data_IF_597418688191
#
_entry.id   IF_597418688191
#
_cell.length_a   1.000
_cell.length_b   1.000
_cell.length_c   1.000
_cell.angle_alpha   90.00
_cell.angle_beta   90.00
_cell.angle_gamma   90.00
#
_symmetry.space_group_name_H-M   'P 1'
#
loop_
_entity.id
_entity.type
_entity.pdbx_description
1 polymer ?
#
# COMPACT_ATOMS: atom_id res chain seq x y z
N UNK A 1 -27.04 -1.62 15.05
CA UNK A 1 -25.46 -1.39 14.93
C UNK A 1 -24.43 -1.60 16.38
N UNK A 2 -23.84 -1.79 16.86
CA UNK A 2 -23.33 -1.46 17.80
C UNK A 2 -22.73 0.09 17.66
N UNK A 3 -22.57 0.77 18.99
CA UNK A 3 -21.87 2.21 19.63
C UNK A 3 -20.22 1.95 18.71
N UNK A 4 -19.67 1.16 18.59
CA UNK A 4 -18.36 1.29 17.83
C UNK A 4 -18.37 1.55 16.21
N UNK A 5 -18.75 0.14 15.63
CA UNK A 5 -19.31 0.22 14.36
C UNK A 5 -19.29 2.03 13.62
N UNK A 6 -21.14 2.48 14.82
CA UNK A 6 -21.47 3.33 14.41
C UNK A 6 -20.69 5.08 14.30
N UNK A 7 -19.62 4.73 15.59
CA UNK A 7 -18.15 5.84 15.32
C UNK A 7 -17.15 5.54 14.56
N UNK A 8 -17.06 4.38 13.93
CA UNK A 8 -15.92 4.02 13.09
C UNK A 8 -16.90 4.90 11.74
N UNK A 9 -18.29 4.48 11.35
CA UNK A 9 -18.77 5.08 10.15
C UNK A 9 -18.71 6.27 10.15
N UNK A 10 -18.97 7.05 11.44
CA UNK A 10 -18.97 8.50 11.14
C UNK A 10 -17.73 9.36 11.34
N UNK A 11 -16.39 8.60 11.29
CA UNK A 11 -15.29 8.75 11.77
C UNK A 11 -14.78 8.55 10.14
N UNK A 12 -15.07 7.86 9.46
CA UNK A 12 -14.82 7.54 8.13
C UNK A 12 -15.54 8.78 6.89
N UNK A 13 -16.97 8.83 7.53
CA UNK A 13 -17.79 9.87 6.93
C UNK A 13 -17.08 11.55 6.92
N UNK A 14 -16.58 11.78 7.72
CA UNK A 14 -16.21 12.83 8.71
C UNK A 14 -14.42 13.48 7.69
N UNK A 15 -13.70 12.42 7.22
CA UNK A 15 -12.97 12.07 6.86
C UNK A 15 -13.15 12.27 5.21
N UNK A 16 -14.11 11.78 4.55
CA UNK A 16 -14.17 11.82 3.64
C UNK A 16 -15.16 12.95 2.94
N UNK A 17 -15.64 13.97 4.15
CA UNK A 17 -16.19 15.50 3.90
C UNK A 17 -14.92 16.28 4.41
N UNK A 18 -13.51 15.93 4.36
CA UNK A 18 -12.45 16.78 4.66
C UNK A 18 -12.32 17.64 6.16
N UNK A 19 -13.56 16.67 7.01
CA UNK A 19 -13.22 16.89 8.65
C UNK A 19 -12.42 16.70 8.89
N UNK A 20 -11.37 16.40 8.66
CA UNK A 20 -10.08 15.28 8.98
C UNK A 20 -9.74 15.56 10.66
N UNK A 21 -9.98 16.68 11.36
CA UNK A 21 -9.84 17.18 12.99
C UNK A 21 -10.57 16.18 13.70
N UNK A 22 -11.91 16.57 12.94
CA UNK A 22 -13.44 16.08 13.66
C UNK A 22 -13.02 14.23 14.05
N UNK A 23 -12.45 13.22 12.55
CA UNK A 23 -12.82 12.63 12.35
C UNK A 23 -11.69 11.70 13.29
N UNK A 24 -10.62 12.16 13.32
CA UNK A 24 -9.34 12.22 14.49
C UNK A 24 -9.68 12.19 15.86
N UNK A 25 -10.72 13.05 16.35
CA UNK A 25 -11.38 13.48 17.67
C UNK A 25 -11.98 11.94 17.77
N UNK A 26 -12.69 11.44 17.09
CA UNK A 26 -13.76 10.49 17.14
C UNK A 26 -12.69 9.22 17.32
N UNK A 27 -11.77 9.21 16.56
CA UNK A 27 -10.91 8.17 16.53
C UNK A 27 -10.23 7.72 18.15
N UNK A 28 -9.62 8.76 18.15
CA UNK A 28 -8.63 8.79 19.55
C UNK A 28 -9.80 8.54 20.70
N UNK A 29 -10.78 8.86 20.78
CA UNK A 29 -12.06 8.55 22.03
C UNK A 29 -11.93 7.07 21.53
N UNK A 30 -12.20 6.19 20.76
CA UNK A 30 -12.40 5.10 20.45
C UNK A 30 -11.06 4.21 20.84
N UNK A 31 -10.11 5.03 20.30
CA UNK A 31 -8.27 4.37 20.82
C UNK A 31 -8.52 4.18 22.94
N UNK A 32 -8.98 5.42 23.01
CA UNK A 32 -8.78 5.09 24.63
C UNK A 32 -9.72 3.96 25.08
N UNK A 33 -11.38 3.93 24.46
CA UNK A 33 -12.13 3.08 25.13
C UNK A 33 -11.82 1.12 24.37
N UNK A 34 -10.88 1.08 23.40
CA UNK A 34 -10.99 0.19 22.70
C UNK A 34 -9.37 0.23 21.98
N UNK A 35 -8.33 -0.44 22.65
CA UNK A 35 -6.61 0.20 22.98
C UNK A 35 -5.97 -0.92 21.92
N UNK A 36 -7.12 -2.08 21.94
CA UNK A 36 -6.17 -3.55 21.23
C UNK A 36 -7.58 -3.97 19.66
N UNK A 37 -8.01 -3.20 19.68
CA UNK A 37 -9.18 -3.47 18.39
C UNK A 37 -8.39 -3.26 16.96
N UNK A 38 -8.23 -3.95 16.42
CA UNK A 38 -7.82 -3.75 15.11
C UNK A 38 -7.66 -2.92 14.02
N UNK A 39 -9.29 -2.98 14.22
CA UNK A 39 -9.89 -1.77 13.46
C UNK A 39 -9.89 -0.18 13.29
N UNK A 40 -9.86 -0.27 15.40
CA UNK A 40 -9.62 1.08 15.78
C UNK A 40 -7.91 1.59 15.54
N UNK A 41 -7.11 0.67 15.77
CA UNK A 41 -5.71 0.65 15.41
C UNK A 41 -5.63 1.66 13.78
N UNK A 42 -5.95 0.72 12.98
CA UNK A 42 -6.21 0.70 11.91
C UNK A 42 -6.62 2.16 11.10
N UNK A 43 -7.90 2.60 11.45
CA UNK A 43 -8.09 3.85 11.46
C UNK A 43 -7.94 5.15 12.29
N UNK A 44 -7.18 4.74 13.15
CA UNK A 44 -6.22 6.00 13.94
C UNK A 44 -4.81 5.91 13.28
N UNK A 45 -4.44 4.88 12.54
CA UNK A 45 -3.18 5.32 11.84
C UNK A 45 -3.35 5.91 10.52
N UNK A 46 -4.83 5.57 9.83
CA UNK A 46 -5.21 6.44 8.61
C UNK A 46 -4.89 7.41 9.00
N UNK A 47 -5.92 8.18 10.27
CA UNK A 47 -5.96 9.56 10.33
C UNK A 47 -5.02 10.35 10.62
N UNK A 48 -3.39 9.79 10.80
CA UNK A 48 -2.26 10.22 11.13
C UNK A 48 -1.99 10.27 9.52
N UNK A 49 -1.77 9.42 8.89
CA UNK A 49 -1.84 9.22 7.65
C UNK A 49 -1.70 10.70 6.62
N UNK A 50 -3.54 10.62 6.58
CA UNK A 50 -4.16 11.39 5.81
C UNK A 50 -3.90 13.39 6.00
N UNK A 51 -2.65 13.34 7.07
CA UNK A 51 -2.51 14.56 7.81
C UNK A 51 -0.98 14.64 7.17
N UNK A 52 -0.53 13.54 6.80
CA UNK A 52 1.17 13.66 6.38
C UNK A 52 2.01 13.70 7.74
N UNK A 53 1.22 12.84 8.91
CA UNK A 53 2.00 12.43 10.03
C UNK A 53 2.54 10.92 9.77
N UNK A 54 3.28 10.54 8.55
CA UNK A 54 3.50 9.19 8.80
C UNK A 54 4.28 8.73 9.57
N UNK A 55 4.95 9.36 10.67
CA UNK A 55 5.47 8.51 11.45
C UNK A 55 4.85 8.18 12.77
N UNK A 56 4.15 9.05 12.67
CA UNK A 56 2.99 8.81 14.11
C UNK A 56 1.63 7.44 13.38
N UNK A 57 1.99 7.75 12.20
CA UNK A 57 0.74 6.81 11.68
C UNK A 57 1.66 5.28 11.55
N UNK A 58 2.34 5.23 11.58
CA UNK A 58 3.26 3.81 11.26
C UNK A 58 2.62 2.29 12.32
N UNK A 59 3.47 3.09 13.78
CA UNK A 59 3.34 2.55 15.13
C UNK A 59 1.54 1.66 14.93
N UNK A 60 0.44 2.52 14.64
CA UNK A 60 -0.78 2.30 14.82
C UNK A 60 -1.42 0.98 13.41
N UNK A 61 -0.26 1.44 12.20
CA UNK A 61 -0.92 0.10 11.17
C UNK A 61 -0.09 -0.92 11.55
N UNK A 62 1.06 -1.03 12.69
CA UNK A 62 1.74 -2.24 13.21
C UNK A 62 1.10 -2.75 13.84
N UNK A 63 0.59 -2.04 14.96
CA UNK A 63 -0.83 -3.06 16.11
C UNK A 63 -1.80 -3.07 15.86
N UNK A 64 -2.19 -2.56 14.13
CA UNK A 64 -3.37 -3.34 14.09
C UNK A 64 -3.19 -4.41 13.04
N UNK A 65 -2.06 -4.59 12.47
CA UNK A 65 -1.58 -6.28 12.29
C UNK A 65 -1.43 -7.16 13.08
N UNK A 66 -0.57 -6.87 14.02
CA UNK A 66 -0.08 -7.71 15.30
C UNK A 66 -1.90 -7.81 15.94
N UNK A 67 -2.46 -7.46 16.24
CA UNK A 67 -3.86 -7.09 16.71
C UNK A 67 -4.99 -8.09 15.46
N UNK A 68 -4.52 -8.83 14.23
CA UNK A 68 -5.44 -9.74 13.63
C UNK A 68 -6.48 -8.72 12.93
N UNK A 69 -5.66 -7.73 12.37
CA UNK A 69 -6.65 -7.06 10.98
C UNK A 69 -6.96 -7.59 10.16
N UNK A 70 -7.70 -8.15 8.95
CA UNK A 70 -8.05 -9.04 8.15
C UNK A 70 -9.09 -8.51 7.17
N UNK A 71 -9.02 -9.42 5.84
CA UNK A 71 -9.77 -8.89 5.08
C UNK A 71 -9.42 -6.86 3.94
N UNK A 72 -10.40 -6.59 3.74
CA UNK A 72 -9.76 -5.33 2.96
C UNK A 72 -8.98 -4.48 3.86
N UNK A 73 -9.41 -4.23 4.83
CA UNK A 73 -8.85 -3.58 5.75
C UNK A 73 -7.27 -3.86 5.95
N UNK A 74 -6.89 -5.28 5.98
CA UNK A 74 -5.36 -5.53 6.27
C UNK A 74 -4.89 -5.05 5.14
N UNK A 75 -5.15 -5.58 3.69
CA UNK A 75 -5.25 -5.24 2.26
C UNK A 75 -4.43 -3.76 2.09
N UNK A 76 -5.56 -2.62 2.46
CA UNK A 76 -5.22 -1.01 2.71
C UNK A 76 -4.17 -1.27 3.76
N UNK A 77 -3.83 -1.16 5.12
CA UNK A 77 -3.19 -1.20 5.90
C UNK A 77 -1.65 -1.54 5.43
N UNK A 78 -1.62 -3.03 4.87
CA UNK A 78 -0.44 -3.25 4.55
C UNK A 78 0.34 -2.23 3.31
N UNK A 79 -0.73 -1.72 2.17
CA UNK A 79 -0.35 -0.57 1.36
C UNK A 79 0.24 1.35 2.03
N UNK A 80 -0.94 1.48 2.86
CA UNK A 80 -0.42 2.24 3.84
C UNK A 80 0.61 2.58 4.77
N UNK A 81 1.10 1.29 5.17
CA UNK A 81 2.42 1.04 5.97
C UNK A 81 3.68 1.02 5.03
N UNK A 82 3.76 0.46 3.94
CA UNK A 82 4.78 0.22 2.58
C UNK A 82 4.66 1.92 2.18
N UNK A 83 3.42 2.38 1.87
CA UNK A 83 3.90 3.44 1.35
C UNK A 83 3.80 4.54 2.57
N UNK A 84 4.29 4.89 4.00
CA UNK A 84 3.89 5.72 5.26
C UNK A 84 6.09 5.43 4.99
N UNK A 85 6.36 3.67 5.09
CA UNK A 85 7.87 3.48 5.42
C UNK A 85 8.78 4.45 4.12
N UNK A 86 8.15 4.27 2.56
CA UNK A 86 8.47 4.55 1.56
C UNK A 86 8.93 6.31 1.89
N UNK A 87 7.94 7.16 2.52
CA UNK A 87 8.18 8.68 2.88
C UNK A 87 8.61 9.02 3.88
N UNK A 88 9.14 8.40 4.66
CA UNK A 88 9.96 8.86 5.34
C UNK A 88 11.43 8.53 5.14
N UNK A 89 11.78 7.79 4.43
CA UNK A 89 13.07 6.95 4.25
C UNK A 89 13.14 5.28 4.48
N UNK A 90 12.35 4.75 5.53
CA UNK A 90 12.39 3.31 5.61
C UNK A 90 12.39 2.77 4.59
N UNK A 91 13.39 2.34 3.48
CA UNK A 91 13.28 1.55 2.08
C UNK A 91 12.87 0.33 2.46
N UNK A 92 13.94 -0.55 3.10
CA UNK A 92 13.75 -1.83 3.03
C UNK A 92 12.29 -2.38 4.03
N UNK A 93 11.74 -1.56 5.04
CA UNK A 93 10.83 -1.81 5.49
C UNK A 93 9.12 -1.68 4.92
N UNK A 94 9.91 -0.74 3.94
CA UNK A 94 8.46 -0.51 2.82
C UNK A 94 8.69 -1.71 1.88
N UNK A 95 9.41 -1.98 0.98
CA UNK A 95 9.64 -3.59 0.34
C UNK A 95 8.66 -4.58 1.31
N UNK A 96 9.24 -4.86 2.59
CA UNK A 96 8.50 -6.17 3.07
C UNK A 96 7.10 -5.69 3.57
N UNK A 97 6.66 -4.36 3.76
CA UNK A 97 5.20 -4.65 3.83
C UNK A 97 4.45 -4.61 2.16
N UNK A 98 5.24 -4.10 1.85
CA UNK A 98 4.23 -4.23 0.03
C UNK A 98 3.91 -5.92 -0.55
N UNK A 99 5.57 -6.56 -0.43
CA UNK A 99 5.91 -7.68 -0.72
C UNK A 99 4.94 -8.82 0.37
N UNK A 100 4.45 -8.32 1.43
CA UNK A 100 3.63 -9.32 2.27
C UNK A 100 2.01 -8.57 1.55
N UNK A 101 1.80 -7.54 1.09
CA UNK A 101 0.65 -6.90 0.64
C UNK A 101 0.40 -7.68 -0.70
N UNK A 102 1.51 -7.74 -1.83
CA UNK A 102 1.24 -8.38 -2.83
C UNK A 102 1.17 -9.94 -2.82
N UNK A 103 1.78 -10.74 -1.93
CA UNK A 103 1.50 -11.87 -1.46
C UNK A 103 0.23 -12.87 -1.11
N UNK A 104 -0.37 -11.86 0.08
CA UNK A 104 -1.53 -12.23 0.42
C UNK A 104 -2.72 -11.60 -0.53
N UNK A 105 -2.57 -10.40 -1.23
CA UNK A 105 -3.62 -9.93 -1.99
C UNK A 105 -3.69 -9.89 -3.43
N UNK A 106 -2.61 -10.70 -4.49
CA UNK A 106 -2.32 -11.00 -5.50
C UNK A 106 -2.80 -10.06 -6.77
N UNK A 107 -4.67 -9.77 -6.12
CA UNK A 107 -5.11 -9.64 -7.65
C UNK A 107 -5.25 -7.82 -6.94
N UNK A 108 -4.82 -7.16 -6.20
CA UNK A 108 -4.45 -5.94 -6.05
C UNK A 108 -3.73 -5.47 -7.01
N UNK A 109 -3.82 -4.66 -7.98
CA UNK A 109 -3.12 -4.07 -8.93
C UNK A 109 -2.11 -2.68 -8.22
N UNK A 110 -2.89 -2.15 -7.46
CA UNK A 110 -2.51 -0.76 -7.11
C UNK A 110 -1.30 -1.03 -5.88
N UNK A 111 -1.20 -2.13 -5.15
CA UNK A 111 -0.31 -2.78 -4.24
C UNK A 111 1.13 -3.15 -5.19
N UNK A 112 0.62 -3.81 -6.24
CA UNK A 112 2.04 -3.93 -7.27
C UNK A 112 2.64 -2.71 -7.43
N UNK A 113 2.07 -1.33 -7.93
CA UNK A 113 2.55 -0.09 -8.50
C UNK A 113 3.48 0.26 -6.79
N UNK A 114 2.45 0.81 -5.70
CA UNK A 114 3.41 1.23 -4.91
C UNK A 114 4.40 0.05 -4.35
N UNK A 115 4.75 -1.44 -4.50
CA UNK A 115 5.43 -2.33 -4.47
C UNK A 115 6.63 -1.88 -5.42
N UNK A 116 6.82 -1.45 -6.97
CA UNK A 116 7.79 -1.56 -7.90
C UNK A 116 8.05 0.27 -7.41
N UNK A 117 7.46 1.02 -6.21
CA UNK A 117 7.97 2.44 -6.30
C UNK A 117 8.66 1.87 -4.97
N UNK A 118 8.50 1.37 -4.24
CA UNK A 118 9.81 1.06 -3.17
C UNK A 118 10.67 0.38 -3.51
N UNK A 119 10.67 -0.74 -4.30
CA UNK A 119 11.87 -0.78 -5.30
C UNK A 119 12.51 -0.16 -5.84
N UNK A 120 11.96 1.22 -6.70
CA UNK A 120 12.79 2.06 -6.71
C UNK A 120 13.58 2.93 -5.94
N UNK A 121 12.59 3.00 -4.72
CA UNK A 121 13.16 4.02 -3.32
C UNK A 121 14.73 3.03 -2.96
N UNK A 122 14.36 1.37 -3.14
CA UNK A 122 15.55 0.61 -2.06
C UNK A 122 16.87 0.63 -3.54
N UNK A 123 16.42 1.08 -4.38
CA UNK A 123 17.56 1.09 -5.79
C UNK A 123 17.34 -0.55 -6.32
N UNK A 124 16.51 -0.96 -6.24
CA UNK A 124 15.91 -2.32 -6.91
C UNK A 124 15.45 -1.94 -8.08
N UNK A 125 15.85 -1.21 -9.20
CA UNK A 125 15.41 -0.78 -10.26
C UNK A 125 15.11 -1.72 -10.97
N UNK A 126 15.52 -2.77 -11.38
CA UNK A 126 15.31 -3.67 -12.30
C UNK A 126 13.38 -4.54 -11.46
N UNK A 127 13.71 -5.07 -10.49
CA UNK A 127 12.19 -5.40 -9.95
C UNK A 127 11.32 -3.92 -10.24
N UNK A 128 11.52 -2.83 -10.03
CA UNK A 128 10.46 -2.18 -9.92
C UNK A 128 10.08 -2.00 -11.48
N UNK A 129 10.90 -2.28 -12.31
CA UNK A 129 11.00 -1.79 -13.86
C UNK A 129 9.81 -2.99 -14.31
N UNK A 130 10.52 -4.66 -13.87
CA UNK A 130 10.12 -5.92 -13.98
C UNK A 130 8.37 -5.61 -13.61
N UNK A 131 7.83 -5.25 -12.03
CA UNK A 131 7.21 -5.47 -11.70
C UNK A 131 5.62 -4.19 -12.62
N UNK A 132 5.99 -3.14 -12.86
CA UNK A 132 5.17 -2.04 -13.65
C UNK A 132 4.93 -2.70 -15.21
N UNK A 133 5.98 -3.26 -15.51
CA UNK A 133 6.08 -4.15 -16.86
C UNK A 133 4.97 -5.51 -16.67
N UNK A 134 4.63 -5.98 -15.57
CA UNK A 134 3.80 -7.00 -15.54
C UNK A 134 2.37 -6.36 -15.24
N UNK A 135 2.60 -4.82 -14.26
CA UNK A 135 0.79 -4.71 -13.66
C UNK A 135 0.11 -4.27 -15.42
N UNK A 136 1.36 -3.56 -16.34
CA UNK A 136 1.00 -2.83 -17.50
C UNK A 136 0.24 -4.25 -18.40
N UNK A 137 1.08 -5.18 -18.86
CA UNK A 137 0.71 -6.44 -19.50
C UNK A 137 -0.34 -7.14 -18.79
N UNK A 138 -0.63 -6.86 -17.70
CA UNK A 138 -1.77 -7.85 -17.10
C UNK A 138 -3.24 -6.59 -17.10
N UNK A 139 -2.79 -5.28 -17.04
CA UNK A 139 -4.31 -4.68 -17.14
C UNK A 139 -4.51 -3.70 -18.52
N UNK A 140 -3.56 -3.79 -19.16
CA UNK A 140 -3.73 -2.65 -20.87
C UNK A 140 -5.27 -3.79 -21.85
N UNK A 141 -5.79 -2.96 -21.90
CA UNK A 141 -6.39 -2.75 -23.27
C UNK A 141 -5.93 -1.89 -24.41
N UNK A 142 -5.22 -1.72 -24.35
CA UNK A 142 -4.29 -0.92 -25.36
C UNK A 142 -4.13 -2.04 -27.07
N UNK A 143 -4.44 -1.63 -27.73
CA UNK A 143 -4.14 -2.68 -29.15
C UNK A 143 -2.70 -2.69 -29.52
N UNK A 144 -2.19 -1.19 -29.22
CA UNK A 144 -0.95 -0.89 -29.67
C UNK A 144 0.26 -1.19 -28.58
N UNK A 145 -0.08 -1.91 -27.40
CA UNK A 145 0.67 -2.66 -26.22
C UNK A 145 0.72 -3.87 -26.27
N UNK A 146 -0.49 -4.72 -26.47
CA UNK A 146 -0.69 -5.81 -26.79
C UNK A 146 -0.14 -6.52 -28.12
N UNK A 147 0.06 -5.33 -29.43
CA UNK A 147 0.38 -6.21 -30.26
C UNK A 147 2.36 -6.83 -30.21
N UNK A 148 2.56 -5.94 -29.17
CA UNK A 148 4.43 -6.15 -28.52
C UNK A 148 3.90 -7.16 -27.62
N UNK A 149 2.88 -7.58 -26.74
CA UNK A 149 3.15 -8.67 -25.41
C UNK A 149 4.39 -9.57 -25.25
N UNK A 150 4.84 -10.38 -26.21
CA UNK A 150 5.47 -11.14 -26.30
C UNK A 150 7.29 -10.58 -26.22
N UNK A 151 7.05 -9.56 -26.44
CA UNK A 151 8.51 -8.91 -27.03
C UNK A 151 8.66 -7.93 -25.62
N UNK A 152 7.35 -7.71 -25.16
CA UNK A 152 7.94 -6.80 -23.75
C UNK A 152 8.31 -7.93 -22.30
N UNK A 153 7.00 -9.07 -22.49
CA UNK A 153 7.80 -10.11 -21.29
C UNK A 153 9.16 -10.75 -21.66
N UNK A 154 9.54 -10.61 -23.34
CA UNK A 154 10.91 -10.72 -23.20
C UNK A 154 11.61 -9.92 -22.57
N UNK A 155 11.71 -8.48 -23.04
CA UNK A 155 12.56 -7.56 -21.97
C UNK A 155 12.16 -7.54 -20.64
N UNK A 156 11.24 -7.58 -19.93
CA UNK A 156 10.88 -7.47 -18.72
C UNK A 156 12.23 -8.11 -17.74
N UNK A 157 12.98 -9.54 -18.11
CA UNK A 157 13.22 -10.29 -17.64
C UNK A 157 14.53 -9.98 -18.39
N UNK A 158 15.38 -9.36 -19.50
CA UNK A 158 16.54 -8.64 -19.64
C UNK A 158 16.69 -7.10 -19.80
N UNK A 159 16.24 -6.87 -18.83
CA UNK A 159 16.64 -4.73 -18.74
C UNK A 159 17.68 -4.32 -19.22
N UNK A 160 18.97 -5.47 -19.19
CA UNK A 160 20.53 -4.57 -18.92
C UNK A 160 20.82 -5.43 -19.98
N UNK A 161 20.06 -6.46 -20.75
CA UNK A 161 21.28 -7.43 -21.66
C UNK A 161 21.27 -6.20 -23.19
N UNK A 162 22.46 -6.97 -23.62
CA UNK A 162 22.61 -5.91 -25.19
C UNK A 162 23.98 -6.98 -25.68
N UNK A 163 22.79 -6.92 -26.58
CA UNK A 163 23.60 -7.78 -27.94
C UNK A 163 24.07 -7.10 -28.49
N UNK A 164 25.74 -7.77 -28.62
CA UNK A 164 26.44 -7.16 -29.53
C UNK A 164 26.33 -8.28 -30.67
N UNK A 165 26.23 -7.63 -32.30
CA UNK A 165 26.76 -8.75 -33.59
C UNK A 165 27.92 -9.21 -33.69
N UNK A 166 28.99 -8.78 -32.62
CA UNK A 166 30.19 -9.79 -33.22
C UNK A 166 30.42 -10.81 -32.50
N UNK A 167 29.84 -11.84 -33.65
CA UNK A 167 29.96 -13.29 -33.43
C UNK A 167 30.49 -13.71 -34.37
#
# INVERSE_FOLDING_TARGET
MDELTEKLEEARRLRSEDELDASQAILLDLLEAHPDNATVLYEVGGSYDVLGQEREAIPYYEQAIDADLAGDDLQECLICLGSCNRVIGEFEESVDALETAVSQFPDNKSGHVFLALAYYANDQKQEAMRTLMEVLLETTENEDIQAYADVFEFYKENLDEVWDDEA
#
